data_IF_224491640202
#
_entry.id   IF_224491640202
#
_cell.length_a   1.000
_cell.length_b   1.000
_cell.length_c   1.000
_cell.angle_alpha   90.00
_cell.angle_beta   90.00
_cell.angle_gamma   90.00
#
_symmetry.space_group_name_H-M   'P 1'
#
loop_
_entity.id
_entity.type
_entity.pdbx_description
1 polymer ?
#
# COMPACT_ATOMS: atom_id res chain seq x y z
N UNK A 1 2.86 -1.79 8.57
CA UNK A 1 2.74 -3.45 7.99
C UNK A 1 3.92 -4.00 8.29
N UNK A 2 4.21 -5.51 7.52
CA UNK A 2 5.15 -6.60 7.27
C UNK A 2 6.28 -5.61 7.44
N UNK A 3 6.43 -4.40 6.29
CA UNK A 3 7.43 -3.42 6.26
C UNK A 3 8.26 -2.76 7.28
N UNK A 4 7.28 -2.66 8.60
CA UNK A 4 7.73 -1.99 9.92
C UNK A 4 9.10 -2.22 10.67
N UNK A 5 8.87 -3.98 10.43
CA UNK A 5 9.89 -4.12 10.90
C UNK A 5 11.26 -3.65 10.40
N UNK A 6 11.84 -3.86 9.19
CA UNK A 6 12.50 -3.09 8.60
C UNK A 6 12.85 -1.88 8.69
N UNK A 7 11.62 -1.01 8.97
CA UNK A 7 11.38 0.81 9.29
C UNK A 7 11.80 0.36 10.34
N UNK A 8 11.47 0.03 11.41
CA UNK A 8 12.23 0.12 13.17
C UNK A 8 13.47 -0.25 13.08
N UNK A 9 14.38 -1.05 12.62
CA UNK A 9 15.63 -1.10 12.23
C UNK A 9 16.26 -0.04 11.70
N UNK A 10 16.24 0.31 10.29
CA UNK A 10 16.60 1.77 9.83
C UNK A 10 16.36 2.93 10.68
N UNK A 11 14.78 3.23 11.69
CA UNK A 11 14.96 4.53 12.44
C UNK A 11 15.94 4.10 13.32
N UNK A 12 16.08 2.98 13.55
CA UNK A 12 17.21 2.78 14.84
C UNK A 12 18.92 3.11 14.30
N UNK A 13 19.16 2.35 13.44
CA UNK A 13 19.86 2.43 13.11
C UNK A 13 20.55 4.49 12.67
N UNK A 14 19.36 4.85 12.14
CA UNK A 14 19.36 6.60 11.96
C UNK A 14 19.54 7.61 13.47
N UNK A 15 18.92 6.85 14.47
CA UNK A 15 18.57 7.53 15.67
C UNK A 15 20.21 7.08 16.61
N UNK A 16 20.43 6.31 16.06
CA UNK A 16 21.95 5.70 16.76
C UNK A 16 23.36 6.55 16.19
N UNK A 17 23.30 6.74 14.45
CA UNK A 17 24.53 6.83 13.82
C UNK A 17 24.36 8.17 12.75
N UNK A 18 23.22 8.72 12.83
CA UNK A 18 22.74 9.90 12.24
C UNK A 18 22.58 10.71 12.75
N UNK A 19 21.40 10.70 13.63
CA UNK A 19 21.18 11.39 15.24
C UNK A 19 22.05 13.04 15.47
N UNK A 20 23.10 12.31 15.94
CA UNK A 20 24.14 13.26 16.27
C UNK A 20 24.80 13.93 15.47
N UNK A 21 24.59 13.72 14.34
CA UNK A 21 25.72 14.62 12.89
C UNK A 21 24.76 15.80 12.73
N UNK A 22 23.33 15.67 12.83
CA UNK A 22 22.38 17.12 12.36
C UNK A 22 22.71 18.11 13.45
N UNK A 23 22.60 19.18 12.67
CA UNK A 23 22.45 20.11 13.65
C UNK A 23 21.19 20.88 14.58
N UNK A 24 20.61 20.43 15.86
CA UNK A 24 19.07 20.62 16.69
C UNK A 24 19.25 22.27 16.08
N UNK A 25 19.43 23.43 16.01
CA UNK A 25 19.31 24.34 16.38
C UNK A 25 18.71 24.97 14.54
N UNK A 26 19.03 24.17 13.69
CA UNK A 26 18.28 24.16 12.04
C UNK A 26 17.70 23.34 12.01
N UNK A 27 17.60 21.45 12.20
CA UNK A 27 16.98 20.94 11.92
C UNK A 27 15.89 20.54 12.97
N UNK A 28 14.35 20.45 11.85
CA UNK A 28 13.47 19.37 12.54
C UNK A 28 12.55 18.24 12.51
N UNK A 29 12.70 17.08 13.39
CA UNK A 29 12.75 15.96 12.92
C UNK A 29 11.49 15.57 13.90
N UNK A 30 10.41 14.72 12.77
CA UNK A 30 9.34 13.94 13.29
C UNK A 30 9.25 12.80 12.73
N UNK A 31 9.87 11.74 13.73
CA UNK A 31 9.77 10.10 13.45
C UNK A 31 8.05 9.41 13.69
N UNK A 32 7.73 9.00 12.95
CA UNK A 32 6.47 8.22 12.83
C UNK A 32 6.94 6.77 12.99
N UNK A 33 6.59 5.47 13.83
CA UNK A 33 6.60 4.30 13.90
C UNK A 33 5.86 4.07 13.57
N UNK A 34 5.12 2.62 13.15
CA UNK A 34 4.14 1.83 13.25
C UNK A 34 3.16 2.60 12.63
N UNK A 35 3.10 2.88 11.13
CA UNK A 35 2.20 3.70 10.41
C UNK A 35 1.04 2.39 10.27
N UNK A 36 0.97 0.91 9.88
CA UNK A 36 -0.12 0.69 10.12
C UNK A 36 0.53 -0.75 10.90
N UNK A 37 0.26 -0.78 12.75
CA UNK A 37 0.51 -1.35 13.69
C UNK A 37 -0.18 -2.85 13.51
N UNK A 38 -1.73 -3.09 13.01
CA UNK A 38 -2.41 -3.86 12.96
C UNK A 38 -1.49 -4.39 12.02
N UNK A 39 -1.12 -4.11 10.73
CA UNK A 39 -0.50 -4.82 9.44
C UNK A 39 0.55 -5.22 10.05
N UNK A 40 1.49 -4.96 10.73
CA UNK A 40 2.73 -4.85 11.61
C UNK A 40 3.03 -6.57 12.17
N UNK A 41 1.79 -6.77 13.47
CA UNK A 41 1.57 -7.66 14.11
C UNK A 41 0.96 -8.72 13.87
N UNK A 42 0.28 -8.74 12.38
CA UNK A 42 0.03 -9.87 11.49
C UNK A 42 0.43 -10.43 10.57
N UNK A 43 1.63 -9.36 9.93
CA UNK A 43 2.72 -9.41 8.60
C UNK A 43 2.15 -9.55 7.98
N UNK A 44 1.26 -8.57 7.56
CA UNK A 44 0.38 -7.70 6.83
C UNK A 44 0.50 -6.25 5.69
N UNK A 45 0.60 -6.59 4.73
CA UNK A 45 0.99 -4.85 4.13
C UNK A 45 0.02 -3.91 4.28
N UNK A 46 -1.42 -4.66 3.82
CA UNK A 46 -2.65 -4.12 4.47
C UNK A 46 -3.01 -3.30 5.72
N UNK A 47 -3.84 -2.99 6.45
CA UNK A 47 -4.34 -2.82 7.46
C UNK A 47 -5.65 -3.97 7.73
N UNK A 48 -6.54 -4.06 8.73
CA UNK A 48 -7.47 -4.49 8.79
C UNK A 48 -8.45 -5.08 8.57
N UNK A 49 -8.59 -4.00 7.20
CA UNK A 49 -9.99 -4.06 6.31
C UNK A 49 -9.17 -3.97 5.00
N UNK A 50 -7.84 -5.09 5.14
CA UNK A 50 -7.36 -5.16 3.55
C UNK A 50 -6.95 -4.13 2.82
N UNK A 51 -6.96 -3.21 3.50
CA UNK A 51 -6.52 -1.62 2.81
C UNK A 51 -5.22 -1.65 3.07
N UNK A 52 -5.08 -1.04 1.66
CA UNK A 52 -3.32 -0.88 1.35
C UNK A 52 -3.27 0.82 1.48
N UNK A 53 -2.45 1.19 2.35
CA UNK A 53 -2.33 2.72 3.30
C UNK A 53 -1.24 3.38 2.19
N UNK A 54 -1.02 2.70 1.40
CA UNK A 54 0.03 3.24 0.54
C UNK A 54 -0.63 3.92 -0.76
N UNK A 55 -1.79 3.36 -1.03
CA UNK A 55 -3.29 3.93 -2.27
C UNK A 55 -4.33 4.86 -1.04
N UNK A 56 -4.19 4.82 0.01
CA UNK A 56 -5.26 5.24 0.77
C UNK A 56 -4.69 6.46 1.44
N UNK A 57 -3.43 7.12 0.86
CA UNK A 57 -3.30 8.38 1.29
C UNK A 57 -3.51 9.40 0.03
N UNK A 58 -4.32 9.79 -0.31
CA UNK A 58 -5.52 11.04 -1.28
C UNK A 58 -5.73 12.26 -0.50
N UNK A 59 -5.76 13.01 -1.80
CA UNK A 59 -5.95 14.58 -1.37
C UNK A 59 -7.46 14.95 -1.48
N UNK A 60 -8.22 14.50 -2.45
CA UNK A 60 -10.05 14.19 -2.45
C UNK A 60 -10.38 13.03 -2.04
N UNK A 61 -11.35 12.87 -1.09
CA UNK A 61 -12.59 12.06 -1.26
C UNK A 61 -12.86 11.27 -2.59
N UNK A 62 -12.99 12.34 -3.77
CA UNK A 62 -13.50 11.82 -4.89
C UNK A 62 -12.47 10.52 -5.92
N UNK A 63 -11.24 10.86 -5.22
CA UNK A 63 -9.63 9.39 -5.14
C UNK A 63 -10.18 8.43 -5.02
N UNK A 64 -11.44 8.23 -4.39
CA UNK A 64 -11.52 6.93 -4.08
C UNK A 64 -12.37 6.34 -5.31
N UNK A 65 -12.18 6.57 -6.46
CA UNK A 65 -13.23 6.38 -7.55
C UNK A 65 -13.08 4.56 -8.11
N UNK A 66 -14.05 3.95 -7.88
CA UNK A 66 -13.87 2.29 -8.19
C UNK A 66 -13.49 2.13 -9.84
N UNK A 67 -14.06 3.94 -10.78
CA UNK A 67 -13.37 3.68 -12.10
C UNK A 67 -11.97 3.72 -12.34
N UNK A 68 -11.29 4.14 -10.85
CA UNK A 68 -10.04 4.95 -11.42
C UNK A 68 -8.96 3.96 -11.93
N UNK A 69 -8.98 2.57 -12.33
CA UNK A 69 -8.15 1.30 -13.03
C UNK A 69 -9.11 0.09 -13.64
N UNK A 70 -9.87 0.45 -14.66
CA UNK A 70 -10.77 -0.41 -15.22
C UNK A 70 -10.40 -1.18 -15.88
N UNK A 71 -8.98 -1.65 -16.06
CA UNK A 71 -8.34 -2.63 -16.65
C UNK A 71 -8.03 -4.09 -15.43
N UNK A 72 -7.65 -3.73 -14.28
CA UNK A 72 -7.67 -4.24 -12.92
C UNK A 72 -9.19 -5.04 -12.94
N UNK A 73 -10.15 -5.11 -13.39
CA UNK A 73 -11.50 -5.61 -13.59
C UNK A 73 -11.81 -7.04 -14.40
N UNK A 74 -10.64 -6.76 -15.75
CA UNK A 74 -9.87 -8.18 -16.18
C UNK A 74 -9.44 -9.05 -15.65
N UNK A 75 -8.35 -8.18 -14.44
CA UNK A 75 -7.47 -9.26 -14.13
C UNK A 75 -8.18 -9.70 -12.98
N UNK A 76 -8.85 -9.24 -12.00
CA UNK A 76 -9.31 -9.53 -10.89
C UNK A 76 -9.07 -11.08 -10.47
N UNK A 77 -10.18 -11.98 -11.39
CA UNK A 77 -10.26 -12.96 -10.81
C UNK A 77 -8.92 -13.77 -11.40
N UNK A 78 -7.93 -13.52 -11.66
CA UNK A 78 -7.11 -13.95 -12.01
C UNK A 78 -5.83 -13.42 -10.47
N UNK A 79 -5.93 -12.07 -9.79
CA UNK A 79 -4.90 -11.80 -8.93
C UNK A 79 -5.69 -12.19 -7.76
N UNK A 80 -6.98 -12.86 -7.32
CA UNK A 80 -7.82 -12.92 -6.19
C UNK A 80 -8.40 -13.67 -6.77
N UNK A 81 -7.80 -14.95 -6.31
CA UNK A 81 -8.33 -16.54 -6.63
C UNK A 81 -9.33 -16.90 -4.98
N UNK A 82 -10.38 -17.19 -6.24
CA UNK A 82 -11.97 -16.68 -4.80
C UNK A 82 -11.80 -18.65 -4.70
N UNK A 83 -11.84 -18.80 -2.96
CA UNK A 83 -11.53 -19.98 -2.62
C UNK A 83 -10.54 -20.84 -2.27
N UNK A 84 -10.46 -22.03 -1.33
CA UNK A 84 -9.41 -22.80 -0.96
C UNK A 84 -8.45 -23.23 -1.92
N UNK A 85 -7.15 -23.06 -2.05
CA UNK A 85 -5.71 -24.02 -2.86
C UNK A 85 -5.90 -25.32 -2.89
N UNK A 86 -6.60 -26.55 -3.45
CA UNK A 86 -6.94 -27.47 -3.26
C UNK A 86 -5.24 -28.45 -3.81
N UNK A 87 -4.62 -27.84 -4.76
CA UNK A 87 -3.47 -28.26 -5.25
C UNK A 87 -2.43 -26.53 -5.58
N UNK A 88 -1.25 -26.47 -5.14
CA UNK A 88 -0.46 -25.66 -5.26
C UNK A 88 -0.27 -25.35 -6.77
N UNK A 89 0.43 -26.46 -7.25
CA UNK A 89 1.21 -27.22 -8.65
C UNK A 89 -0.11 -26.79 -9.61
N UNK A 90 -0.94 -26.97 -9.69
CA UNK A 90 -2.24 -26.78 -10.16
C UNK A 90 -2.64 -25.19 -10.81
N UNK A 91 -3.04 -24.71 -9.39
CA UNK A 91 -2.90 -23.53 -9.48
C UNK A 91 -2.40 -22.54 -9.88
N UNK A 92 -1.01 -22.46 -9.51
CA UNK A 92 0.08 -22.29 -10.42
C UNK A 92 0.10 -22.31 -11.96
N UNK A 93 -0.20 -23.10 -12.35
CA UNK A 93 -0.35 -23.86 -13.54
C UNK A 93 -1.54 -22.83 -14.59
N UNK A 94 -2.53 -22.83 -13.75
CA UNK A 94 -3.49 -22.34 -14.31
C UNK A 94 -3.58 -20.54 -14.44
N UNK A 95 -3.20 -20.08 -13.14
CA UNK A 95 -2.73 -19.16 -13.18
C UNK A 95 -1.35 -18.46 -14.07
N UNK A 96 -0.22 -19.16 -14.68
CA UNK A 96 0.36 -18.76 -15.79
C UNK A 96 -0.25 -18.65 -16.65
N UNK A 97 -1.41 -19.64 -17.44
CA UNK A 97 -1.83 -19.65 -18.33
C UNK A 97 -2.70 -18.36 -18.72
N UNK A 98 -3.81 -18.12 -17.40
CA UNK A 98 -4.28 -16.94 -17.42
C UNK A 98 -3.37 -15.63 -17.56
N UNK A 99 -2.19 -15.32 -17.16
CA UNK A 99 -1.81 -14.38 -17.25
C UNK A 99 -1.34 -14.07 -18.43
N UNK A 100 -0.60 -15.57 -19.30
CA UNK A 100 0.17 -15.14 -20.64
C UNK A 100 -1.36 -14.61 -21.43
N UNK A 101 -2.34 -15.49 -21.41
CA UNK A 101 -3.74 -14.61 -21.59
C UNK A 101 -4.19 -13.45 -21.94
N UNK A 102 -4.00 -12.96 -20.51
CA UNK A 102 -4.00 -11.43 -20.19
C UNK A 102 -3.12 -10.46 -20.76
N UNK A 103 -2.08 -11.34 -20.63
CA UNK A 103 -0.40 -10.81 -21.38
C UNK A 103 -0.83 -10.19 -22.94
N UNK A 104 -1.44 -11.25 -23.37
CA UNK A 104 -1.73 -11.47 -24.71
C UNK A 104 -2.62 -10.61 -25.59
N UNK A 105 -3.96 -10.50 -24.22
CA UNK A 105 -4.68 -9.46 -24.56
C UNK A 105 -4.84 -8.11 -24.30
N UNK A 106 -4.23 -7.43 -23.72
CA UNK A 106 -3.78 -6.10 -22.76
C UNK A 106 -2.48 -5.44 -23.13
N UNK A 107 -1.52 -6.76 -23.94
CA UNK A 107 -0.26 -6.07 -23.51
C UNK A 107 0.72 -6.02 -22.42
N UNK A 108 1.62 -6.03 -22.04
CA UNK A 108 2.81 -6.49 -21.23
C UNK A 108 2.91 -5.28 -20.05
N UNK A 109 2.75 -4.00 -20.61
CA UNK A 109 3.02 -2.80 -19.96
C UNK A 109 1.37 -2.35 -19.21
N UNK A 110 0.02 -2.50 -19.91
CA UNK A 110 -0.76 -2.09 -19.65
C UNK A 110 -1.27 -3.05 -18.66
N UNK A 111 -1.02 -4.60 -18.77
CA UNK A 111 -0.95 -5.37 -17.15
C UNK A 111 -0.64 -4.89 -16.17
N UNK A 112 0.99 -4.85 -16.72
CA UNK A 112 1.56 -4.67 -15.35
C UNK A 112 0.78 -3.55 -15.17
N UNK A 113 0.68 -2.34 -15.50
CA UNK A 113 -0.19 -0.54 -14.90
C UNK A 113 -1.32 -1.25 -14.14
N UNK A 114 -2.21 -2.07 -14.52
CA UNK A 114 -3.37 -2.74 -14.24
C UNK A 114 -3.07 -3.70 -12.60
N UNK A 115 -2.45 -4.24 -12.59
CA UNK A 115 -2.01 -4.70 -11.73
C UNK A 115 -1.55 -3.92 -10.47
N UNK A 116 -0.03 -3.43 -10.66
CA UNK A 116 0.33 -2.42 -9.88
C UNK A 116 -0.08 -0.97 -9.40
N UNK A 117 -1.32 -0.46 -10.28
CA UNK A 117 -1.93 1.21 -9.94
C UNK A 117 -2.47 1.28 -8.57
N UNK A 118 -3.04 0.21 -8.29
CA UNK A 118 -4.25 -0.08 -7.08
C UNK A 118 -5.85 -0.06 -7.53
N UNK A 119 -6.46 0.04 -6.72
CA UNK A 119 -7.95 -0.31 -7.04
C UNK A 119 -8.52 0.48 -6.10
N UNK A 120 -10.27 0.71 -6.44
CA UNK A 120 -10.66 0.85 -4.83
C UNK A 120 -12.66 0.30 -5.40
N UNK A 121 -12.47 -0.52 -5.85
CA UNK A 121 -13.88 -1.32 -6.25
C UNK A 121 -13.93 -3.02 -6.20
N UNK A 122 -12.84 -3.41 -5.91
CA UNK A 122 -12.74 -5.16 -5.04
C UNK A 122 -12.26 -4.65 -3.66
N UNK A 123 -13.09 -4.58 -2.44
CA UNK A 123 -11.94 -4.97 -1.16
C UNK A 123 -11.24 -6.10 -0.81
N UNK A 124 -11.92 -7.30 -1.06
CA UNK A 124 -10.99 -8.56 -1.23
C UNK A 124 -9.73 -8.71 -1.96
N UNK A 125 -9.33 -7.46 -2.89
CA UNK A 125 -8.56 -7.63 -3.89
C UNK A 125 -7.05 -7.30 -3.32
N UNK A 126 -6.20 -7.16 -4.13
CA UNK A 126 -4.23 -6.73 -4.11
C UNK A 126 -4.65 -5.21 -3.72
N UNK A 127 -3.99 -4.72 -3.67
CA UNK A 127 -3.95 -2.98 -3.74
C UNK A 127 -5.11 -2.44 -3.35
N UNK A 128 -5.87 -2.77 -2.50
CA UNK A 128 -7.07 -2.46 -2.64
C UNK A 128 -6.98 -0.86 -2.04
N UNK A 129 -7.56 0.17 -2.00
CA UNK A 129 -6.98 1.91 -1.50
C UNK A 129 -8.32 2.29 -0.60
N UNK A 130 -9.44 1.33 -0.16
CA UNK A 130 -10.69 1.72 0.72
C UNK A 130 -11.76 2.55 -0.41
N UNK A 131 -12.84 2.73 0.57
CA UNK A 131 -13.61 3.27 0.22
C UNK A 131 -13.73 5.24 0.62
N UNK A 132 -12.70 5.10 1.53
CA UNK A 132 -12.67 6.24 2.33
C UNK A 132 -11.09 6.43 3.32
N UNK A 133 -10.67 7.88 3.52
CA UNK A 133 -9.31 7.87 4.50
C UNK A 133 -9.32 7.05 5.61
N UNK A 134 -8.84 5.85 5.62
CA UNK A 134 -8.37 5.50 6.65
C UNK A 134 -8.15 5.97 8.08
N UNK A 135 -8.43 5.23 9.32
CA UNK A 135 -7.72 6.29 10.37
C UNK A 135 -6.57 6.31 10.92
N UNK A 136 -5.51 5.52 10.22
CA UNK A 136 -4.28 5.55 10.18
C UNK A 136 -3.55 6.96 9.36
N UNK A 137 -4.49 6.88 8.32
CA UNK A 137 -4.04 7.74 7.34
C UNK A 137 -4.17 8.83 7.86
N UNK A 138 -5.89 9.78 8.50
CA UNK A 138 -5.95 10.67 9.16
C UNK A 138 -4.85 10.75 10.15
N UNK A 139 -4.64 10.16 11.02
CA UNK A 139 -3.82 10.50 12.10
C UNK A 139 -2.56 10.81 11.96
N UNK A 140 -2.18 10.29 10.29
CA UNK A 140 -0.91 10.42 9.95
C UNK A 140 -0.75 12.25 9.52
N UNK A 141 -1.95 12.40 8.30
CA UNK A 141 -2.32 13.73 8.20
C UNK A 141 -2.46 14.94 8.92
N UNK A 142 -2.93 14.63 10.34
CA UNK A 142 -3.41 15.64 11.12
C UNK A 142 -1.93 15.84 12.09
N UNK A 143 -0.95 15.14 12.04
CA UNK A 143 0.00 15.13 12.71
C UNK A 143 0.92 15.66 11.86
N UNK A 144 1.38 15.36 10.60
CA UNK A 144 1.82 16.26 9.42
C UNK A 144 1.58 17.49 9.68
N UNK A 145 -0.17 18.06 9.59
CA UNK A 145 -0.14 19.03 9.65
C UNK A 145 -0.11 20.32 10.71
N UNK A 146 0.00 19.15 12.05
CA UNK A 146 0.10 19.76 13.31
C UNK A 146 1.54 20.35 13.21
N UNK A 147 2.46 19.48 13.14
CA UNK A 147 4.23 19.92 13.06
C UNK A 147 4.86 20.11 12.47
N UNK A 148 4.08 20.19 10.87
CA UNK A 148 5.07 21.14 9.53
C UNK A 148 4.31 22.66 9.27
N UNK A 149 3.00 22.79 9.88
CA UNK A 149 2.58 24.29 9.48
C UNK A 149 3.42 25.55 9.86
N UNK A 150 4.56 25.62 10.58
CA UNK A 150 5.59 26.11 11.30
C UNK A 150 6.99 26.65 10.28
N UNK A 151 7.08 25.55 9.21
CA UNK A 151 8.12 25.41 8.26
C UNK A 151 7.47 26.23 6.95
N UNK A 152 8.11 26.93 7.02
CA UNK A 152 7.90 28.34 5.06
C UNK A 152 8.73 27.09 4.16
N UNK A 153 8.19 27.33 2.67
CA UNK A 153 8.69 26.56 1.85
C UNK A 153 9.39 27.12 1.18
#
# INVERSE_FOLDING_TARGET
GIEGYVGSAMLRLFLEEFLPQLEPQSTGLLFVHAINPWGMKHGRTTNARNVDLNRNFVRDPEAFDPAANPDYGRLAATLNPEGPIRSLFWSNVSFFLKLLWHMAALGPGRLRQAALLGQYRFPSGIYYGGESLQEETRVLIDLYRRHIRGYER
#
